data_IF_139430669959
#
_entry.id   IF_139430669959
#
_cell.length_a   1.000
_cell.length_b   1.000
_cell.length_c   1.000
_cell.angle_alpha   90.00
_cell.angle_beta   90.00
_cell.angle_gamma   90.00
#
_symmetry.space_group_name_H-M   'P 1'
#
loop_
_entity.id
_entity.type
_entity.pdbx_description
1 polymer ?
#
# COMPACT_ATOMS: atom_id res chain seq x y z
N UNK A 1 11.19 56.22 -26.27
CA UNK A 1 10.23 55.83 -26.11
C UNK A 1 10.35 54.23 -26.62
N UNK A 2 11.40 53.74 -27.56
CA UNK A 2 11.52 52.18 -28.40
C UNK A 2 12.05 51.28 -26.82
N UNK A 3 12.83 51.84 -26.30
CA UNK A 3 13.43 51.11 -25.23
C UNK A 3 12.49 50.45 -24.01
N UNK A 4 11.57 51.65 -23.54
CA UNK A 4 10.79 51.14 -22.63
C UNK A 4 9.60 50.28 -23.04
N UNK A 5 9.45 50.28 -24.37
CA UNK A 5 8.75 49.11 -25.02
C UNK A 5 9.27 47.73 -24.88
N UNK A 6 10.35 47.61 -25.29
CA UNK A 6 11.38 46.81 -25.16
C UNK A 6 10.92 45.82 -23.48
N UNK A 7 11.58 46.84 -22.90
CA UNK A 7 11.08 46.61 -21.25
C UNK A 7 10.23 45.95 -20.79
N UNK A 8 9.15 46.25 -21.45
CA UNK A 8 7.72 46.04 -21.08
C UNK A 8 7.56 44.80 -21.59
N UNK A 9 7.70 44.41 -23.02
CA UNK A 9 8.07 43.26 -23.58
C UNK A 9 8.30 42.29 -22.48
N UNK A 10 9.75 42.50 -22.10
CA UNK A 10 10.29 41.67 -21.90
C UNK A 10 10.04 41.05 -20.49
N UNK A 11 9.31 42.23 -19.49
CA UNK A 11 8.76 41.84 -18.37
C UNK A 11 7.46 41.09 -18.54
N UNK A 12 6.93 41.56 -19.50
CA UNK A 12 5.31 40.47 -19.65
C UNK A 12 5.80 39.17 -19.89
N UNK A 13 6.98 38.93 -20.53
CA UNK A 13 7.14 37.59 -21.06
C UNK A 13 7.63 36.59 -20.31
N UNK A 14 8.00 37.53 -19.02
CA UNK A 14 8.65 37.02 -18.11
C UNK A 14 7.43 36.70 -17.26
N UNK A 15 6.31 37.18 -17.23
CA UNK A 15 5.06 37.19 -16.17
C UNK A 15 4.63 36.16 -16.55
N UNK A 16 4.55 36.00 -17.81
CA UNK A 16 3.78 35.12 -19.11
C UNK A 16 4.44 33.56 -18.86
N UNK A 17 5.45 33.60 -18.43
CA UNK A 17 6.47 32.18 -18.51
C UNK A 17 6.26 31.92 -17.05
N UNK A 18 5.52 32.62 -15.92
CA UNK A 18 5.64 32.39 -14.79
C UNK A 18 3.69 31.88 -14.19
N UNK A 19 3.23 32.41 -15.20
CA UNK A 19 2.03 31.96 -15.39
C UNK A 19 1.54 30.14 -15.72
N UNK A 20 2.45 30.11 -15.96
CA UNK A 20 2.33 28.28 -16.52
C UNK A 20 3.35 27.38 -15.68
N UNK A 21 2.85 27.66 -13.78
CA UNK A 21 3.26 26.64 -13.12
C UNK A 21 2.48 25.61 -13.38
N UNK A 22 2.53 24.75 -14.44
CA UNK A 22 1.93 23.34 -13.61
C UNK A 22 2.09 22.52 -12.86
N UNK A 23 0.68 22.72 -11.97
CA UNK A 23 0.85 22.12 -10.41
C UNK A 23 1.18 20.20 -10.88
N UNK A 24 2.72 20.45 -11.03
CA UNK A 24 3.03 18.65 -11.16
C UNK A 24 2.74 17.75 -9.48
N UNK A 25 1.90 16.61 -10.31
CA UNK A 25 1.09 16.27 -9.07
C UNK A 25 2.69 15.13 -9.09
N UNK A 26 2.65 14.89 -7.27
CA UNK A 26 4.02 13.69 -7.08
C UNK A 26 3.41 12.46 -7.38
N UNK A 27 4.31 11.88 -7.99
CA UNK A 27 3.95 10.82 -8.77
C UNK A 27 5.27 9.58 -7.16
N UNK A 28 3.88 8.76 -6.68
CA UNK A 28 4.55 7.67 -6.18
C UNK A 28 4.44 5.97 -7.13
N UNK A 29 5.78 5.41 -7.03
CA UNK A 29 5.65 4.24 -8.12
C UNK A 29 5.93 3.41 -7.17
N UNK A 30 5.26 1.96 -6.81
CA UNK A 30 5.53 0.90 -5.64
C UNK A 30 5.78 -0.30 -6.53
N UNK A 31 6.82 -1.02 -6.28
CA UNK A 31 7.23 -2.55 -6.27
C UNK A 31 7.14 -3.80 -5.24
N UNK A 32 6.30 -4.64 -5.67
CA UNK A 32 6.53 -5.70 -4.64
C UNK A 32 5.65 -6.88 -4.86
N UNK A 33 5.25 -7.34 -4.12
CA UNK A 33 4.60 -9.09 -3.77
C UNK A 33 2.82 -8.54 -3.75
N UNK A 34 2.09 -9.66 -3.32
CA UNK A 34 0.71 -10.16 -3.50
C UNK A 34 0.36 -8.98 -1.98
N UNK A 35 1.15 -8.79 -1.08
CA UNK A 35 0.43 -7.85 0.30
C UNK A 35 0.35 -6.87 -0.46
N UNK A 36 1.02 -5.70 -1.21
CA UNK A 36 1.10 -4.73 -2.03
C UNK A 36 0.21 -4.77 -3.36
N UNK A 37 -0.36 -5.64 -4.00
CA UNK A 37 -0.86 -5.66 -5.41
C UNK A 37 -1.79 -5.53 -5.30
N UNK A 38 -2.24 -4.73 -6.49
CA UNK A 38 -3.62 -4.17 -7.37
C UNK A 38 -4.21 -5.72 -7.14
N UNK A 39 -5.28 -5.82 -6.73
CA UNK A 39 -6.26 -7.28 -6.77
C UNK A 39 -7.68 -7.22 -7.95
N UNK A 40 -8.02 -8.51 -8.12
CA UNK A 40 -9.67 -7.85 -9.13
C UNK A 40 -9.82 -8.24 -7.88
N UNK A 41 -11.50 -7.78 -8.68
CA UNK A 41 -12.64 -7.02 -7.65
C UNK A 41 -14.00 -7.93 -8.52
N UNK A 42 -13.58 -8.37 -9.30
CA UNK A 42 -14.61 -9.12 -9.92
C UNK A 42 -15.53 -9.77 -8.81
N UNK A 43 -16.66 -10.15 -9.32
CA UNK A 43 -17.38 -11.46 -8.64
C UNK A 43 -17.29 -10.67 -6.83
N UNK A 44 -16.72 -9.80 -6.65
CA UNK A 44 -17.23 -9.75 -5.14
C UNK A 44 -15.74 -9.90 -4.78
N UNK A 45 -14.99 -10.01 -4.99
CA UNK A 45 -13.65 -10.60 -4.57
C UNK A 45 -13.43 -9.08 -3.10
N UNK A 46 -12.75 -9.95 -1.91
CA UNK A 46 -12.24 -8.88 -1.09
C UNK A 46 -11.13 -9.01 -0.87
N UNK A 47 -10.10 -9.86 -1.32
CA UNK A 47 -8.35 -9.61 -1.40
C UNK A 47 -7.74 -8.24 -1.81
N UNK A 48 -7.02 -7.62 -0.91
CA UNK A 48 -6.97 -6.32 -1.27
C UNK A 48 -5.05 -6.42 -1.01
N UNK A 49 -4.36 -5.88 -2.06
CA UNK A 49 -3.60 -5.66 -1.41
C UNK A 49 -2.99 -4.03 -0.51
N UNK A 50 -2.14 -3.68 0.37
CA UNK A 50 -2.33 -2.75 1.11
C UNK A 50 -1.73 -1.26 0.15
N UNK A 51 -1.04 -1.63 -1.09
CA UNK A 51 -0.45 -0.46 -1.94
C UNK A 51 -1.59 -0.56 -2.57
N UNK A 52 -2.62 -0.88 -2.92
CA UNK A 52 -4.11 -0.78 -3.48
C UNK A 52 -4.95 0.21 -2.79
N UNK A 53 -5.04 0.30 -1.70
CA UNK A 53 -5.63 0.92 -0.42
C UNK A 53 -4.54 2.51 0.09
N UNK A 54 -3.52 2.91 -0.37
CA UNK A 54 -2.44 3.66 -0.57
C UNK A 54 -2.70 5.15 -0.78
N UNK A 55 -3.95 5.62 -1.61
CA UNK A 55 -4.39 6.41 -1.96
C UNK A 55 -4.81 7.50 -1.70
N UNK A 56 -6.20 6.52 -0.50
CA UNK A 56 -6.87 7.31 0.62
C UNK A 56 -5.87 8.03 1.45
N UNK A 57 -4.89 7.95 1.66
CA UNK A 57 -4.12 8.74 2.27
C UNK A 57 -3.20 9.59 2.16
N UNK A 58 -3.38 10.09 0.73
CA UNK A 58 -2.68 11.31 0.07
C UNK A 58 -4.01 12.50 -0.48
N UNK A 59 -3.51 13.74 -0.19
CA UNK A 59 -4.18 14.49 -1.38
C UNK A 59 -4.60 14.21 -2.70
N UNK A 60 -5.15 14.44 -3.45
CA UNK A 60 -5.48 14.33 -5.24
C UNK A 60 -4.02 15.07 -6.10
N UNK A 61 -3.19 15.76 -4.91
CA UNK A 61 -1.55 16.07 -5.87
C UNK A 61 -0.60 14.90 -5.33
N UNK A 62 -0.98 13.67 -5.07
CA UNK A 62 -0.58 12.28 -5.38
C UNK A 62 -1.06 11.62 -6.25
N UNK A 63 -0.09 11.12 -6.88
CA UNK A 63 -0.44 9.72 -7.91
C UNK A 63 0.13 8.68 -7.22
N UNK A 64 -0.48 7.48 -7.06
CA UNK A 64 0.28 6.02 -6.80
C UNK A 64 -0.18 5.70 -8.13
N UNK A 65 1.11 4.96 -8.36
CA UNK A 65 1.16 3.66 -9.61
C UNK A 65 2.03 2.85 -9.09
N UNK A 66 0.86 1.80 -8.58
CA UNK A 66 0.90 0.44 -7.91
C UNK A 66 1.37 -0.39 -9.22
N UNK A 67 2.61 -1.23 -8.85
CA UNK A 67 3.09 -2.01 -9.90
C UNK A 67 3.35 -3.66 -8.89
N UNK A 68 2.61 -3.67 -7.53
CA UNK A 68 3.41 -4.81 -7.26
C UNK A 68 2.14 -6.01 -8.00
N UNK A 69 2.80 -7.39 -7.54
CA UNK A 69 2.46 -8.16 -8.15
C UNK A 69 2.42 -9.74 -7.37
N UNK A 70 1.14 -10.03 -7.39
CA UNK A 70 0.81 -11.48 -6.92
C UNK A 70 2.47 -12.21 -7.22
N UNK A 71 2.90 -13.49 -6.25
CA UNK A 71 3.86 -14.34 -6.21
C UNK A 71 5.14 -13.78 -7.04
N UNK A 72 5.37 -12.60 -7.00
CA UNK A 72 6.82 -12.31 -7.38
C UNK A 72 7.59 -11.95 -6.05
N UNK A 73 9.04 -12.54 -6.10
CA UNK A 73 10.15 -12.20 -5.61
C UNK A 73 10.75 -11.19 -5.71
N UNK A 74 12.01 -10.26 -5.63
CA UNK A 74 12.90 -9.24 -6.03
C UNK A 74 13.62 -10.03 -7.24
N UNK A 75 13.61 -11.35 -7.04
CA UNK A 75 14.33 -11.63 -7.82
C UNK A 75 13.37 -11.61 -9.58
N UNK A 76 12.42 -12.81 -8.71
CA UNK A 76 11.02 -13.27 -10.22
C UNK A 76 10.86 -11.58 -11.11
N UNK A 77 10.42 -10.48 -9.70
CA UNK A 77 10.27 -8.81 -10.74
C UNK A 77 10.98 -8.20 -11.82
N UNK A 78 12.32 -8.85 -11.33
CA UNK A 78 13.49 -8.58 -12.40
C UNK A 78 13.27 -9.25 -13.76
N UNK A 79 13.60 -10.74 -13.37
CA UNK A 79 13.48 -11.54 -14.40
C UNK A 79 12.94 -11.34 -15.34
N UNK A 80 11.54 -11.46 -15.27
CA UNK A 80 10.10 -11.25 -15.81
C UNK A 80 10.16 -10.14 -16.56
N UNK A 81 10.53 -9.28 -15.95
CA UNK A 81 10.98 -7.96 -16.89
C UNK A 81 9.87 -6.96 -16.61
N UNK A 82 9.14 -6.94 -15.15
CA UNK A 82 8.50 -5.82 -14.45
C UNK A 82 9.35 -4.68 -13.97
N UNK A 83 10.64 -4.78 -13.34
CA UNK A 83 10.72 -4.06 -13.26
C UNK A 83 11.61 -3.01 -14.28
N UNK A 84 12.02 -3.13 -15.55
CA UNK A 84 12.26 -2.85 -16.84
C UNK A 84 10.88 -1.81 -16.69
N UNK A 85 9.58 -2.38 -17.34
CA UNK A 85 8.71 -1.28 -17.15
C UNK A 85 8.30 -0.20 -16.10
N UNK A 86 8.94 -0.22 -15.18
CA UNK A 86 8.49 0.68 -13.68
C UNK A 86 9.67 1.82 -13.97
N UNK A 87 10.99 1.38 -14.13
CA UNK A 87 12.42 1.86 -14.32
C UNK A 87 12.17 2.55 -15.38
N UNK A 88 11.61 2.66 -16.59
CA UNK A 88 11.57 3.38 -18.15
C UNK A 88 10.60 4.37 -17.93
N UNK A 89 9.84 4.48 -16.77
CA UNK A 89 8.83 5.51 -16.63
C UNK A 89 9.24 6.52 -15.57
N UNK A 90 10.05 6.01 -14.49
CA UNK A 90 10.30 7.18 -13.81
C UNK A 90 11.09 8.37 -14.08
N UNK A 91 10.92 9.74 -14.04
CA UNK A 91 11.75 10.69 -13.73
C UNK A 91 12.01 11.33 -12.71
N UNK A 92 12.45 12.43 -12.95
CA UNK A 92 13.04 13.07 -11.76
C UNK A 92 12.30 13.40 -10.50
N UNK A 93 12.48 13.51 -9.51
CA UNK A 93 11.17 13.66 -8.02
C UNK A 93 10.61 12.47 -8.23
N UNK A 94 10.13 11.59 -9.26
CA UNK A 94 9.02 10.54 -8.33
C UNK A 94 9.51 9.55 -6.70
N UNK A 95 8.74 9.50 -6.58
CA UNK A 95 9.35 8.38 -5.49
C UNK A 95 9.03 6.78 -6.09
N UNK A 96 9.73 5.70 -5.24
CA UNK A 96 9.48 4.54 -5.50
C UNK A 96 9.76 3.55 -4.54
N UNK A 97 8.50 3.22 -3.98
CA UNK A 97 8.46 2.40 -2.91
C UNK A 97 8.44 1.09 -2.99
N UNK A 98 9.27 0.38 -2.49
CA UNK A 98 10.16 -1.04 -3.04
C UNK A 98 10.16 -1.80 -1.36
N UNK A 99 8.96 -2.79 -1.38
CA UNK A 99 8.59 -4.01 -0.66
C UNK A 99 9.11 -5.47 -1.15
N UNK A 100 9.87 -6.03 -0.60
CA UNK A 100 9.96 -7.44 -1.26
C UNK A 100 10.35 -8.58 -0.01
N UNK A 101 10.30 -9.60 -0.15
CA UNK A 101 10.83 -10.83 1.13
C UNK A 101 9.92 -12.18 1.46
N UNK A 102 8.29 -11.70 0.88
CA UNK A 102 7.65 -13.08 1.59
C UNK A 102 7.90 -14.03 0.28
N UNK A 103 8.58 -13.91 -0.84
CA UNK A 103 8.73 -15.21 -1.88
C UNK A 103 9.87 -15.15 -2.13
N UNK A 104 10.70 -14.21 -1.79
CA UNK A 104 12.29 -14.45 -1.71
C UNK A 104 13.12 -15.03 -0.61
N UNK A 105 12.38 -15.84 0.17
CA UNK A 105 12.02 -16.85 1.61
C UNK A 105 11.54 -18.11 0.89
N UNK A 106 11.24 -18.20 -0.20
CA UNK A 106 10.72 -19.34 -0.60
C UNK A 106 11.83 -20.32 -1.23
N UNK A 107 11.47 -22.12 -0.97
CA UNK A 107 12.19 -22.31 -1.93
C UNK A 107 12.36 -22.33 -3.04
N UNK A 108 11.18 -22.23 -4.01
CA UNK A 108 11.09 -21.85 -5.27
C UNK A 108 12.56 -21.60 -5.94
N UNK A 109 13.44 -21.78 -6.37
CA UNK A 109 14.73 -21.52 -6.97
C UNK A 109 14.45 -20.43 -8.16
N UNK A 110 13.29 -20.31 -8.95
CA UNK A 110 13.12 -19.30 -9.91
C UNK A 110 12.67 -17.69 -8.89
N UNK A 111 12.59 -18.04 -7.65
CA UNK A 111 11.85 -16.97 -6.81
C UNK A 111 12.89 -16.52 -5.49
N UNK A 112 13.69 -18.00 -5.26
CA UNK A 112 14.45 -17.71 -3.65
C UNK A 112 15.66 -16.68 -4.03
N UNK A 113 16.05 -15.81 -3.25
CA UNK A 113 17.40 -15.26 -3.47
C UNK A 113 17.83 -15.40 -1.29
N UNK A 114 18.73 -14.94 -1.27
CA UNK A 114 19.31 -15.22 0.00
C UNK A 114 20.12 -13.66 0.32
N UNK A 115 19.04 -13.45 1.99
CA UNK A 115 19.79 -12.26 2.90
C UNK A 115 21.24 -11.67 2.68
N UNK A 116 21.52 -10.62 2.78
CA UNK A 116 23.22 -10.23 2.75
C UNK A 116 23.80 -10.41 1.44
N UNK A 117 23.24 -11.40 0.21
CA UNK A 117 23.72 -11.16 -0.95
C UNK A 117 22.89 -10.95 -1.88
N UNK A 118 22.01 -12.23 -2.38
CA UNK A 118 21.06 -12.02 -3.98
C UNK A 118 20.53 -11.45 -3.73
N UNK A 119 19.15 -11.55 -2.61
CA UNK A 119 18.52 -9.89 -2.00
C UNK A 119 19.17 -8.72 -2.00
N UNK A 120 19.73 -8.85 -1.32
CA UNK A 120 20.44 -7.10 -1.11
C UNK A 120 21.02 -6.69 -2.59
N UNK A 121 21.76 -7.68 -3.35
CA UNK A 121 22.10 -7.08 -4.78
C UNK A 121 20.68 -6.73 -5.70
N UNK A 122 19.51 -7.64 -5.70
CA UNK A 122 18.68 -6.80 -6.05
C UNK A 122 17.98 -5.52 -5.52
N UNK A 123 17.93 -5.26 -4.27
CA UNK A 123 17.78 -4.34 -3.30
C UNK A 123 18.79 -3.22 -3.79
N UNK A 124 20.00 -3.45 -3.63
CA UNK A 124 20.85 -2.04 -4.24
C UNK A 124 20.10 -1.60 -5.81
N UNK A 125 19.93 -2.79 -6.50
CA UNK A 125 19.76 -2.75 -8.00
C UNK A 125 18.43 -2.04 -8.01
N UNK A 126 17.44 -1.73 -7.46
CA UNK A 126 16.17 -1.14 -7.51
C UNK A 126 16.88 0.55 -7.41
N UNK A 127 17.30 0.82 -6.48
CA UNK A 127 17.57 1.83 -5.48
C UNK A 127 18.39 2.52 -6.33
N UNK A 128 19.64 1.74 -6.68
CA UNK A 128 20.25 2.58 -7.77
C UNK A 128 20.19 3.00 -9.04
N UNK A 129 19.33 2.27 -9.83
CA UNK A 129 18.83 2.39 -10.76
C UNK A 129 17.20 3.35 -10.57
N UNK A 130 16.49 3.41 -9.86
CA UNK A 130 15.42 4.51 -9.61
C UNK A 130 16.54 5.84 -9.34
N UNK A 131 17.58 6.22 -8.57
CA UNK A 131 18.35 7.24 -8.63
C UNK A 131 18.89 7.79 -9.97
N UNK A 132 19.55 6.51 -10.70
CA UNK A 132 20.35 7.14 -11.92
C UNK A 132 18.98 7.89 -12.98
N UNK A 133 17.42 7.75 -12.55
CA UNK A 133 15.97 8.42 -13.41
C UNK A 133 16.02 9.51 -12.88
N UNK A 134 16.31 9.87 -11.44
CA UNK A 134 16.49 11.27 -10.44
C UNK A 134 15.06 10.74 -10.11
N UNK A 135 14.67 9.65 -9.40
CA UNK A 135 14.08 8.83 -9.14
C UNK A 135 14.00 9.14 -7.04
N UNK A 136 13.50 8.76 -6.15
CA UNK A 136 13.69 8.85 -4.72
C UNK A 136 13.24 7.28 -4.55
N UNK A 137 13.90 6.30 -3.91
CA UNK A 137 13.90 5.14 -3.58
C UNK A 137 13.57 5.23 -1.90
N UNK A 138 12.66 4.46 -1.38
CA UNK A 138 12.20 4.20 0.02
C UNK A 138 11.77 2.94 -0.06
N UNK A 139 12.95 2.38 0.90
CA UNK A 139 12.88 0.58 1.34
C UNK A 139 11.97 0.24 2.22
N UNK A 140 11.17 -0.58 2.57
CA UNK A 140 10.49 -1.16 2.91
C UNK A 140 11.02 -2.77 3.65
N UNK A 141 10.81 -4.17 4.75
CA UNK A 141 10.81 -4.48 4.45
C UNK A 141 9.45 -5.46 4.74
N UNK A 142 9.16 -6.28 4.60
CA UNK A 142 7.81 -6.98 4.66
C UNK A 142 7.32 -7.19 5.72
N UNK A 143 5.63 -6.52 5.48
CA UNK A 143 4.38 -6.79 6.53
C UNK A 143 4.79 -8.26 7.31
N UNK A 144 4.41 -8.20 8.09
CA UNK A 144 4.33 -9.80 8.65
C UNK A 144 3.01 -10.59 8.35
N UNK A 145 3.36 -11.89 8.22
CA UNK A 145 2.84 -12.91 8.18
C UNK A 145 2.23 -13.43 9.53
N UNK A 146 0.37 -13.68 9.38
CA UNK A 146 -0.25 -13.71 10.71
C UNK A 146 -0.12 -15.44 11.47
N UNK A 147 1.15 -15.73 12.25
CA UNK A 147 1.73 -16.65 12.87
C UNK A 147 1.86 -16.74 14.12
N UNK A 148 0.68 -17.41 15.05
CA UNK A 148 0.52 -17.33 16.50
C UNK A 148 0.64 -18.69 16.83
N UNK A 149 1.87 -19.93 15.89
CA UNK A 149 1.43 -21.38 16.37
C UNK A 149 3.50 -21.41 15.87
N UNK A 150 4.08 -22.32 16.47
CA UNK A 150 5.02 -22.82 15.83
C UNK A 150 5.19 -23.91 14.54
N UNK A 151 4.80 -23.08 13.22
CA UNK A 151 4.47 -23.58 12.51
C UNK A 151 6.01 -23.83 11.54
N UNK A 152 6.23 -25.07 10.82
CA UNK A 152 7.62 -25.10 10.29
C UNK A 152 7.67 -24.94 8.91
N UNK A 153 6.35 -24.40 8.20
CA UNK A 153 5.75 -24.49 7.22
C UNK A 153 4.99 -22.97 6.80
N UNK A 154 4.96 -22.37 7.68
CA UNK A 154 4.49 -20.79 7.67
C UNK A 154 5.14 -20.49 6.39
N UNK A 155 6.06 -20.08 5.86
CA UNK A 155 6.47 -19.63 4.83
C UNK A 155 5.66 -20.14 3.52
N UNK A 156 5.63 -21.38 3.43
CA UNK A 156 5.65 -22.16 2.35
C UNK A 156 3.44 -21.89 2.13
N UNK A 157 2.93 -21.81 3.40
CA UNK A 157 1.67 -21.90 3.31
C UNK A 157 0.57 -20.55 3.51
N UNK A 158 0.93 -20.00 2.63
CA UNK A 158 0.98 -18.47 2.18
C UNK A 158 -0.46 -18.29 1.64
N UNK A 159 -1.20 -19.28 0.97
CA UNK A 159 -2.47 -18.51 0.34
C UNK A 159 -3.65 -19.70 1.32
N UNK A 160 -3.20 -20.86 1.60
CA UNK A 160 -4.16 -21.82 2.70
C UNK A 160 -3.48 -22.72 3.97
N UNK A 161 -4.05 -22.76 5.15
CA UNK A 161 -3.90 -23.16 6.03
C UNK A 161 -4.35 -24.92 5.54
N UNK A 162 -4.22 -25.39 4.43
CA UNK A 162 -4.57 -26.94 4.03
C UNK A 162 -3.65 -28.05 4.54
N UNK A 163 -2.52 -27.71 4.93
CA UNK A 163 -1.47 -28.69 5.20
C UNK A 163 -1.06 -28.94 6.82
N UNK A 164 0.19 -29.11 7.19
CA UNK A 164 0.29 -29.20 8.35
C UNK A 164 -0.04 -28.34 9.49
N UNK A 165 -0.30 -26.75 9.27
CA UNK A 165 -0.53 -25.29 9.77
C UNK A 165 -2.00 -25.66 10.17
N UNK A 166 -2.98 -26.74 9.48
CA UNK A 166 -4.49 -26.28 9.83
C UNK A 166 -4.87 -26.64 10.84
N UNK A 167 -3.93 -27.81 12.09
CA UNK A 167 -4.16 -28.28 13.40
C UNK A 167 -3.60 -27.49 13.92
N UNK A 168 -2.38 -26.41 14.11
CA UNK A 168 -1.90 -26.04 14.66
C UNK A 168 -2.78 -24.90 15.96
N UNK A 169 -2.37 -25.34 17.27
CA UNK A 169 -2.83 -24.25 18.35
C UNK A 169 -2.24 -23.14 18.20
N UNK A 170 -2.73 -22.09 18.09
CA UNK A 170 -2.27 -20.66 18.12
C UNK A 170 -2.29 -20.48 19.86
N UNK A 171 -0.99 -19.79 20.17
CA UNK A 171 -0.94 -19.19 21.42
C UNK A 171 -1.03 -17.59 21.26
N UNK A 172 -0.25 -16.68 22.12
CA UNK A 172 -0.82 -15.90 22.28
C UNK A 172 0.11 -14.32 22.03
N UNK A 173 1.25 -15.13 21.30
CA UNK A 173 2.21 -14.23 21.08
C UNK A 173 2.70 -14.55 18.71
N UNK A 174 2.91 -13.53 18.52
CA UNK A 174 3.53 -13.66 17.11
C UNK A 174 4.80 -13.90 17.03
N UNK A 175 4.62 -14.91 15.75
CA UNK A 175 6.08 -15.59 15.38
C UNK A 175 6.50 -14.90 14.33
N UNK A 176 8.10 -14.52 14.37
CA UNK A 176 8.40 -14.11 13.37
C UNK A 176 9.06 -14.90 12.68
N UNK A 177 8.06 -14.79 11.43
CA UNK A 177 8.78 -16.10 9.93
C UNK A 177 9.85 -15.55 8.62
N UNK A 178 9.85 -14.30 8.95
CA UNK A 178 11.38 -13.85 7.79
C UNK A 178 12.59 -13.53 8.09
N UNK A 179 12.80 -13.54 9.18
CA UNK A 179 14.61 -13.23 10.06
C UNK A 179 15.30 -12.53 9.81
N UNK A 180 16.35 -13.39 9.02
CA UNK A 180 16.97 -12.42 7.77
C UNK A 180 16.17 -11.36 7.08
N UNK A 181 15.49 -11.71 6.13
CA UNK A 181 14.96 -10.66 5.35
C UNK A 181 14.33 -9.50 6.05
N UNK A 182 14.04 -9.43 7.55
CA UNK A 182 13.74 -8.07 7.88
C UNK A 182 14.39 -7.32 8.01
N UNK A 183 16.10 -7.89 8.33
CA UNK A 183 17.30 -6.89 8.20
C UNK A 183 17.75 -6.25 7.18
N UNK A 184 17.96 -7.36 6.02
CA UNK A 184 18.61 -7.22 4.56
C UNK A 184 17.58 -5.45 3.92
N UNK A 185 16.84 -4.87 3.76
CA UNK A 185 16.10 -3.93 3.43
C UNK A 185 17.05 -2.67 4.69
N UNK A 186 16.52 -2.81 5.94
CA UNK A 186 17.09 -1.86 6.53
C UNK A 186 18.61 -1.51 6.44
N UNK A 187 19.42 -2.82 6.18
CA UNK A 187 20.71 -2.74 6.10
C UNK A 187 21.23 -2.00 4.57
N UNK A 188 20.44 -2.63 3.52
CA UNK A 188 20.71 -1.71 2.49
C UNK A 188 20.12 -0.23 2.43
N UNK A 189 19.29 0.10 2.72
CA UNK A 189 19.11 1.31 3.07
C UNK A 189 20.36 2.18 4.17
N UNK A 190 19.99 1.86 4.87
CA UNK A 190 21.59 2.45 5.74
C UNK A 190 22.83 2.85 4.70
N UNK A 191 23.26 1.42 3.80
CA UNK A 191 24.43 1.12 3.27
C UNK A 191 24.30 2.84 1.65
N UNK A 192 23.17 2.01 1.71
CA UNK A 192 22.44 3.52 0.51
C UNK A 192 22.06 5.05 1.08
N UNK A 193 22.00 5.06 1.81
CA UNK A 193 21.11 6.16 2.54
C UNK A 193 19.95 6.69 1.93
N UNK A 194 19.61 5.28 2.08
CA UNK A 194 18.16 6.29 1.59
C UNK A 194 16.94 6.01 2.69
N UNK A 195 15.43 6.43 2.67
CA UNK A 195 14.65 6.39 3.65
C UNK A 195 14.39 5.11 3.73
N UNK A 196 13.67 4.41 5.23
CA UNK A 196 13.45 3.16 5.48
C UNK A 196 12.18 3.58 6.08
N UNK A 197 11.04 2.35 5.88
CA UNK A 197 9.74 2.28 6.55
C UNK A 197 9.90 0.55 7.37
N UNK A 198 9.99 0.41 8.21
CA UNK A 198 9.64 -0.81 9.44
C UNK A 198 8.43 -1.47 8.62
N UNK A 199 7.79 -1.86 8.09
CA UNK A 199 6.34 -1.91 7.92
C UNK A 199 6.45 -3.61 8.20
N UNK A 200 7.61 -4.26 8.82
CA UNK A 200 7.21 -5.17 9.50
C UNK A 200 6.93 -5.18 11.14
N UNK A 201 7.65 -4.13 11.94
CA UNK A 201 7.77 -3.67 12.70
C UNK A 201 6.11 -3.24 13.42
N UNK A 202 5.73 -2.16 12.32
CA UNK A 202 4.23 -1.45 12.27
C UNK A 202 3.34 -2.72 12.37
N UNK A 203 3.49 -3.96 11.54
CA UNK A 203 2.29 -4.86 11.52
C UNK A 203 2.16 -5.97 12.38
N UNK A 204 3.54 -6.07 12.77
CA UNK A 204 3.65 -7.05 14.07
C UNK A 204 2.89 -6.29 15.48
N UNK A 205 3.41 -5.10 15.42
CA UNK A 205 2.90 -4.20 16.68
C UNK A 205 1.29 -4.15 16.48
N UNK A 206 0.58 -4.40 15.27
CA UNK A 206 -0.75 -4.02 14.93
C UNK A 206 -1.36 -5.54 15.53
N UNK A 207 -0.60 -6.50 15.19
CA UNK A 207 -1.45 -7.83 15.17
C UNK A 207 -0.99 -8.49 16.64
N UNK A 208 0.31 -8.13 17.13
CA UNK A 208 -0.05 -8.85 18.53
C UNK A 208 -0.31 -8.28 19.70
N UNK A 209 -1.24 -6.67 19.14
CA UNK A 209 -2.14 -6.03 19.67
C UNK A 209 -3.35 -6.42 19.79
N UNK A 210 -3.86 -6.59 18.20
CA UNK A 210 -5.04 -7.52 18.00
C UNK A 210 -5.22 -9.36 19.16
N UNK A 211 -4.10 -9.72 18.97
CA UNK A 211 -3.84 -11.08 19.64
C UNK A 211 -4.43 -12.04 18.62
N UNK A 212 -3.96 -13.90 18.46
CA UNK A 212 -4.42 -13.96 17.53
C UNK A 212 -6.09 -14.01 16.91
N UNK A 213 -7.34 -14.10 17.91
CA UNK A 213 -8.56 -14.25 17.31
C UNK A 213 -8.74 -12.84 17.00
N UNK A 214 -8.34 -11.79 16.87
CA UNK A 214 -8.86 -10.26 16.59
C UNK A 214 -7.98 -9.95 15.73
N UNK A 215 -6.45 -10.59 15.51
CA UNK A 215 -5.91 -10.12 13.97
C UNK A 215 -6.68 -10.82 12.75
N UNK A 216 -7.36 -12.10 12.69
CA UNK A 216 -8.21 -12.59 11.86
C UNK A 216 -8.51 -11.74 10.89
N UNK A 217 -9.12 -10.55 11.54
CA UNK A 217 -10.15 -10.00 10.86
C UNK A 217 -8.98 -8.91 9.76
N UNK A 218 -8.03 -9.22 9.59
CA UNK A 218 -7.29 -8.27 8.82
C UNK A 218 -7.01 -9.17 7.94
N UNK A 219 -7.42 -10.24 7.55
CA UNK A 219 -6.66 -11.53 6.89
C UNK A 219 -8.16 -12.17 5.81
N UNK A 220 -7.92 -12.57 5.14
CA UNK A 220 -8.67 -13.73 4.15
C UNK A 220 -9.38 -14.63 5.14
N UNK A 221 -9.48 -14.75 6.26
CA UNK A 221 -10.26 -15.32 7.29
C UNK A 221 -12.21 -15.84 6.64
N UNK A 222 -12.23 -16.55 6.32
CA UNK A 222 -13.40 -16.48 5.94
C UNK A 222 -13.89 -17.69 6.48
N UNK A 223 -15.11 -18.03 7.16
CA UNK A 223 -15.51 -19.24 7.29
C UNK A 223 -16.74 -20.31 6.32
N UNK A 224 -16.75 -21.57 6.16
CA UNK A 224 -17.45 -21.94 4.63
C UNK A 224 -19.04 -21.43 4.67
N UNK A 225 -19.40 -21.00 3.69
CA UNK A 225 -19.97 -20.18 3.48
C UNK A 225 -20.71 -19.11 3.83
N UNK A 226 -19.73 -17.90 4.36
CA UNK A 226 -19.86 -16.76 4.90
C UNK A 226 -19.99 -15.44 3.91
N UNK A 227 -18.88 -15.90 2.69
CA UNK A 227 -18.67 -15.28 1.67
C UNK A 227 -19.18 -16.04 0.03
N UNK A 228 -20.07 -15.82 -0.42
CA UNK A 228 -20.26 -16.72 -1.91
C UNK A 228 -19.37 -17.05 -2.34
N UNK A 229 -18.16 -15.89 -2.89
CA UNK A 229 -17.27 -16.93 -3.78
C UNK A 229 -16.32 -17.46 -3.50
N UNK A 230 -16.42 -17.57 -1.81
CA UNK A 230 -15.23 -18.79 -1.04
C UNK A 230 -16.52 -19.64 -0.41
N UNK A 231 -16.60 -20.25 -0.91
CA UNK A 231 -18.14 -21.54 -0.54
C UNK A 231 -17.39 -22.34 0.59
N UNK A 232 -16.10 -23.22 0.34
CA UNK A 232 -15.16 -23.68 1.37
C UNK A 232 -14.62 -22.77 2.32
N UNK A 233 -14.86 -21.10 2.49
CA UNK A 233 -14.17 -20.51 3.17
C UNK A 233 -12.77 -20.16 2.54
N UNK A 234 -11.46 -19.77 3.60
CA UNK A 234 -10.16 -19.30 3.42
C UNK A 234 -9.67 -19.16 4.66
N UNK A 235 -8.29 -19.75 5.20
CA UNK A 235 -7.81 -18.97 6.45
C UNK A 235 -6.64 -18.93 5.75
N UNK A 236 -6.19 -17.77 5.42
CA UNK A 236 -5.11 -17.15 5.37
C UNK A 236 -4.41 -15.87 6.12
N UNK A 237 -3.21 -16.31 6.17
CA UNK A 237 -2.31 -15.25 6.85
C UNK A 237 -1.53 -14.37 6.63
N UNK A 238 -1.72 -14.02 5.07
CA UNK A 238 -0.76 -13.19 4.58
C UNK A 238 -1.39 -11.87 3.86
N UNK A 239 -2.17 -13.12 3.31
CA UNK A 239 -3.06 -11.90 2.40
C UNK A 239 -4.42 -11.48 3.17
N UNK A 240 -4.50 -9.98 2.91
CA UNK A 240 -5.70 -8.91 3.48
C UNK A 240 -6.83 -8.83 2.66
N UNK A 241 -7.87 -8.94 3.19
CA UNK A 241 -9.26 -8.70 3.26
C UNK A 241 -9.14 -6.87 3.13
N UNK A 242 -10.47 -6.29 2.67
CA UNK A 242 -10.50 -4.79 2.43
C UNK A 242 -9.80 -3.69 3.74
N UNK A 243 -10.33 -4.51 4.49
CA UNK A 243 -10.22 -3.83 5.98
C UNK A 243 -8.83 -3.69 6.29
N UNK A 244 -7.97 -5.14 6.24
CA UNK A 244 -6.59 -5.23 6.77
C UNK A 244 -5.90 -4.28 6.01
N UNK A 245 -6.35 -4.57 4.40
CA UNK A 245 -5.43 -3.59 3.33
C UNK A 245 -5.29 -1.83 3.80
N UNK A 246 -6.70 -1.93 4.20
CA UNK A 246 -6.98 -0.69 4.32
C UNK A 246 -6.24 0.12 5.96
N UNK A 247 -6.46 -0.53 6.70
CA UNK A 247 -5.85 -0.23 8.16
C UNK A 247 -4.29 -0.24 7.49
N UNK A 248 -3.72 -1.22 6.69
CA UNK A 248 -2.28 -1.35 6.69
C UNK A 248 -1.73 -0.13 5.78
N UNK A 249 -2.40 -0.16 5.22
CA UNK A 249 -1.80 1.07 3.62
C UNK A 249 -2.20 2.52 4.89
N UNK A 250 -2.86 3.00 5.71
CA UNK A 250 -3.22 4.23 6.40
C UNK A 250 -1.57 3.91 7.53
N UNK A 251 -1.16 3.03 8.16
CA UNK A 251 -0.15 2.80 9.48
C UNK A 251 1.03 2.93 8.48
N UNK A 252 1.12 2.74 7.09
CA UNK A 252 2.12 2.43 6.77
C UNK A 252 2.25 4.15 5.72
N UNK A 253 1.36 4.99 5.58
CA UNK A 253 1.36 5.90 4.86
C UNK A 253 1.79 6.94 5.76
N UNK A 254 1.03 6.55 7.10
CA UNK A 254 1.62 7.65 8.22
C UNK A 254 3.37 7.55 8.53
N UNK A 255 4.06 6.04 8.50
CA UNK A 255 5.44 6.00 8.71
C UNK A 255 5.94 6.74 7.52
N UNK A 256 5.95 6.82 6.47
CA UNK A 256 6.39 7.29 4.96
C UNK A 256 6.18 8.96 5.36
N UNK A 257 5.22 9.35 6.19
CA UNK A 257 4.57 10.96 5.99
C UNK A 257 6.32 11.11 6.90
N UNK A 258 6.64 10.24 8.12
CA UNK A 258 7.07 10.67 9.14
C UNK A 258 9.10 10.59 8.51
N UNK A 259 9.19 9.31 7.67
CA UNK A 259 10.31 9.04 7.35
C UNK A 259 10.78 9.58 6.09
N UNK A 260 9.77 10.50 5.16
CA UNK A 260 9.80 11.23 3.80
C UNK A 260 8.85 12.79 3.64
N UNK A 261 9.52 13.69 4.51
CA UNK A 261 8.84 14.69 5.31
C UNK A 261 8.83 15.55 4.06
N UNK A 262 9.07 15.85 2.82
CA UNK A 262 8.32 15.91 1.92
C UNK A 262 6.78 15.31 1.01
N UNK A 263 6.91 14.30 1.68
CA UNK A 263 5.06 13.55 1.52
C UNK A 263 4.36 13.92 2.73
N UNK A 264 4.96 14.28 3.65
CA UNK A 264 4.07 14.96 4.94
C UNK A 264 2.79 15.59 4.78
N UNK A 265 3.25 16.61 3.73
CA UNK A 265 2.32 17.49 3.27
C UNK A 265 1.16 17.28 2.35
N UNK A 266 1.51 16.48 1.99
CA UNK A 266 -0.05 15.12 1.68
C UNK A 266 -0.54 14.56 1.58
N UNK A 267 0.18 13.94 2.64
CA UNK A 267 -0.93 13.12 4.11
C UNK A 267 -1.89 13.21 4.46
N UNK A 268 -2.93 12.63 4.65
CA UNK A 268 -4.46 12.81 5.22
C UNK A 268 -4.78 11.70 5.67
N UNK A 269 -5.34 11.81 6.83
CA UNK A 269 -6.08 11.15 6.83
C UNK A 269 -7.99 11.60 7.26
N UNK A 270 -8.86 10.24 7.37
CA UNK A 270 -10.08 9.79 7.02
C UNK A 270 -10.39 9.03 7.96
N UNK A 271 -11.68 9.14 8.55
CA UNK A 271 -12.26 8.32 9.42
C UNK A 271 -12.55 6.64 8.80
N UNK A 272 -12.91 7.43 7.30
CA UNK A 272 -13.72 6.19 6.17
C UNK A 272 -13.43 6.42 4.79
N UNK A 273 -13.43 5.65 3.69
CA UNK A 273 -13.40 6.19 2.38
C UNK A 273 -14.24 4.93 1.65
N UNK A 274 -14.81 5.51 0.34
CA UNK A 274 -15.75 5.07 -0.59
C UNK A 274 -15.30 5.36 -1.57
N UNK A 275 -15.27 4.37 -2.29
CA UNK A 275 -14.67 3.88 -3.83
C UNK A 275 -15.51 2.91 -4.62
N UNK A 276 -15.78 2.96 -5.53
CA UNK A 276 -16.12 1.74 -6.48
C UNK A 276 -15.12 0.84 -7.34
N UNK A 277 -13.62 1.37 -7.75
CA UNK A 277 -12.50 0.31 -7.74
C UNK A 277 -12.35 -0.12 -6.93
N UNK A 278 -13.27 -0.43 -5.92
CA UNK A 278 -12.38 -1.77 -5.11
C UNK A 278 -10.91 -1.05 -3.96
N UNK A 279 -11.01 0.44 -3.84
CA UNK A 279 -9.90 1.04 -3.31
C UNK A 279 -10.67 1.65 -2.01
N UNK A 280 -11.21 1.60 -1.64
CA UNK A 280 -12.53 2.10 -1.18
C UNK A 280 -12.20 1.25 0.36
N UNK A 281 -12.76 1.76 1.24
CA UNK A 281 -13.05 0.99 2.40
C UNK A 281 -14.62 0.38 2.77
N UNK A 282 -14.92 1.02 2.07
CA UNK A 282 -16.48 0.74 1.68
C UNK A 282 -16.69 1.61 0.49
N UNK A 283 -17.47 0.61 -0.33
CA UNK A 283 -17.96 0.51 -2.00
C UNK A 283 -19.02 1.70 -2.50
N UNK A 284 -20.23 1.53 -1.38
CA UNK A 284 -21.37 2.34 -1.56
C UNK A 284 -21.29 3.59 -0.27
N UNK A 285 -21.61 4.42 -0.10
CA UNK A 285 -22.16 5.66 0.98
C UNK A 285 -23.03 5.42 1.64
N UNK A 286 -23.96 4.35 1.59
CA UNK A 286 -24.95 3.90 2.71
C UNK A 286 -24.21 3.11 3.48
N UNK A 287 -23.44 2.18 3.09
CA UNK A 287 -22.42 1.49 4.08
C UNK A 287 -21.58 2.17 4.90
N UNK A 288 -21.33 2.80 4.55
CA UNK A 288 -20.06 3.78 5.02
C UNK A 288 -20.90 4.38 6.04
N UNK A 289 -22.26 5.27 5.94
CA UNK A 289 -22.91 5.82 6.71
C UNK A 289 -23.24 5.08 7.54
N UNK A 290 -23.97 3.75 7.63
CA UNK A 290 -24.82 2.99 8.21
C UNK A 290 -23.50 2.53 9.84
N UNK A 291 -22.19 2.15 8.79
CA UNK A 291 -21.07 1.57 9.92
C UNK A 291 -20.65 2.90 10.57
N UNK A 292 -20.72 4.31 10.40
CA UNK A 292 -20.35 5.66 11.35
C UNK A 292 -21.13 5.73 12.41
N UNK A 293 -20.10 5.84 13.47
CA UNK A 293 -20.39 5.42 14.82
C UNK A 293 -21.44 7.24 15.07
N UNK A 294 -22.65 6.57 15.68
CA UNK A 294 -23.44 8.02 16.21
C UNK A 294 -23.05 8.66 17.32
N UNK A 295 -22.93 9.75 17.21
CA UNK A 295 -22.84 11.25 18.13
C UNK A 295 -21.15 11.75 17.58
N UNK A 296 -20.57 10.67 17.35
CA UNK A 296 -18.98 11.50 16.88
C UNK A 296 -19.28 11.96 15.41
N UNK A 297 -18.48 13.07 15.06
CA UNK A 297 -18.38 13.82 13.64
C UNK A 297 -17.31 12.83 13.13
N UNK A 298 -17.72 12.19 11.79
CA UNK A 298 -17.30 11.05 10.97
C UNK A 298 -16.52 11.54 9.61
N UNK A 299 -15.46 11.30 9.03
CA UNK A 299 -14.75 12.03 8.02
C UNK A 299 -15.64 10.78 6.56
N UNK A 300 -16.05 10.76 5.24
CA UNK A 300 -15.85 10.35 4.72
C UNK A 300 -15.08 10.14 3.07
N UNK A 301 -13.80 10.02 3.23
CA UNK A 301 -13.70 10.61 1.64
C UNK A 301 -14.10 9.95 0.64
N UNK A 302 -14.60 10.11 -0.23
CA UNK A 302 -15.65 9.97 -1.26
C UNK A 302 -14.52 10.11 -2.69
N UNK A 303 -14.51 9.21 -3.50
CA UNK A 303 -13.52 8.28 -4.60
C UNK A 303 -14.15 8.84 -5.99
N UNK A 304 -12.91 8.64 -6.39
CA UNK A 304 -13.98 9.77 -8.26
C UNK A 304 -15.10 8.71 -8.90
N UNK A 305 -15.64 9.51 -9.33
CA UNK A 305 -17.08 9.33 -10.01
C UNK A 305 -18.09 10.42 -9.58
N UNK A 306 -19.83 9.48 -10.07
CA UNK A 306 -20.71 10.36 -10.05
C UNK A 306 -21.52 9.58 -8.84
N UNK A 307 -21.89 10.38 -7.63
CA UNK A 307 -22.36 9.63 -6.70
C UNK A 307 -23.62 10.62 -5.87
N UNK A 308 -25.15 9.43 -5.59
CA UNK A 308 -26.31 9.99 -5.39
C UNK A 308 -25.77 10.61 -3.97
N UNK A 309 -26.50 11.95 -3.97
CA UNK A 309 -26.51 12.16 -2.41
C UNK A 309 -27.37 11.46 -1.63
N UNK A 310 -26.52 10.86 -0.39
CA UNK A 310 -27.39 9.84 0.75
C UNK A 310 -27.77 11.00 1.39
N UNK A 311 -28.57 10.12 2.25
CA UNK A 311 -29.63 10.47 3.99
C UNK A 311 -28.57 9.89 4.56
N UNK A 312 -28.33 11.30 5.60
CA UNK A 312 -28.22 11.27 6.74
C UNK A 312 -29.13 10.85 7.96
N UNK A 313 -29.06 9.49 8.82
CA UNK A 313 -29.68 9.49 9.63
C UNK A 313 -29.50 10.42 10.60
N UNK A 314 -30.14 11.12 11.68
CA UNK A 314 -30.27 12.43 12.64
C UNK A 314 -29.50 12.16 13.66
N UNK A 315 -28.90 11.09 13.94
CA UNK A 315 -28.22 10.93 15.24
C UNK A 315 -26.95 10.66 14.81
N UNK A 316 -26.51 10.85 13.51
CA UNK A 316 -25.16 11.04 12.50
C UNK A 316 -24.84 12.16 12.21
N UNK A 317 -22.98 12.54 12.34
CA UNK A 317 -22.73 13.54 12.11
C UNK A 317 -21.75 13.14 10.78
N UNK A 318 -21.81 13.42 9.95
CA UNK A 318 -21.05 12.76 8.35
C UNK A 318 -20.36 14.15 7.69
N UNK A 319 -19.27 14.31 7.77
CA UNK A 319 -18.72 15.49 6.59
C UNK A 319 -17.81 14.50 5.34
N UNK A 320 -18.58 14.51 4.35
CA UNK A 320 -17.94 14.29 3.01
C UNK A 320 -17.05 15.32 2.79
N UNK A 321 -15.66 14.81 2.21
CA UNK A 321 -14.53 15.10 1.57
C UNK A 321 -14.36 14.37 0.06
N UNK A 322 -14.87 14.96 -0.89
CA UNK A 322 -14.77 15.01 -2.42
C UNK A 322 -13.60 14.91 -3.00
N UNK A 323 -13.08 13.23 -3.30
CA UNK A 323 -11.85 13.46 -4.47
C UNK A 323 -11.94 14.45 -5.64
N UNK A 324 -11.14 15.16 -5.88
CA UNK A 324 -10.99 15.93 -7.42
C UNK A 324 -11.64 15.47 -8.62
N UNK A 325 -11.83 13.87 -8.74
CA UNK A 325 -12.63 13.59 -9.79
C UNK A 325 -14.58 13.11 -9.29
N UNK A 326 -14.62 13.17 -8.04
CA UNK A 326 -15.95 13.26 -7.10
C UNK A 326 -16.99 14.15 -7.41
N UNK A 327 -18.16 13.67 -7.59
CA UNK A 327 -19.27 14.50 -7.94
C UNK A 327 -20.55 14.24 -7.56
N UNK A 328 -21.30 15.09 -6.59
CA UNK A 328 -22.51 14.75 -6.59
C UNK A 328 -23.40 14.71 -7.65
N UNK A 329 -24.52 13.66 -7.82
CA UNK A 329 -25.62 13.84 -8.89
C UNK A 329 -26.41 14.99 -8.38
#
# INVERSE_FOLDING_TARGET
MRLVKYIFLAVAGILVLSAFKSEQKVRIFMIGDSTMANKDVSGGKLERGWGMMLKNFFTDNVIVNNHALNGRSSKSFIAEGHWQKVVEQIRPGDYVFIQFGHNDEKADTLRHTDPGTSFDDNLRRFVNETRRKGGIPVLFNSVVRRTFADSKTAVEDDDRRDNSSNYLAEGDTLVDTHGAYLLSPRNVAVELDVPFVDANKITHDLEEGLGPDGSKKLHMWYRPGEVEYLPDGRQDNTHYNVYGAYIVAGLLAEAVADEVPELKDYFRHYDMSVANDGSGLYFDLQSAIDAAEPGRSVTILVGDGEWAKPSIPKNKKIKFVLSAGAKWL
#
